data_IF_672291176500
#
_entry.id   IF_672291176500
#
_cell.length_a   1.000
_cell.length_b   1.000
_cell.length_c   1.000
_cell.angle_alpha   90.00
_cell.angle_beta   90.00
_cell.angle_gamma   90.00
#
_symmetry.space_group_name_H-M   'P 1'
#
loop_
_entity.id
_entity.type
_entity.pdbx_description
1 polymer ?
#
# COMPACT_ATOMS: atom_id res chain seq x y z
N UNK A 1 10.32 -3.90 10.55
CA UNK A 1 10.72 -3.79 11.75
C UNK A 1 9.40 -4.13 12.57
N UNK A 2 9.80 -4.77 13.93
CA UNK A 2 8.55 -4.61 14.97
C UNK A 2 7.53 -5.26 14.27
N UNK A 3 8.01 -6.68 13.19
CA UNK A 3 6.87 -7.59 12.93
C UNK A 3 7.99 -8.89 13.25
N UNK A 4 9.27 -9.16 12.41
CA UNK A 4 9.85 -9.98 12.15
C UNK A 4 11.41 -9.26 12.08
N UNK A 5 11.62 -8.80 12.44
CA UNK A 5 13.02 -8.29 12.73
C UNK A 5 13.21 -6.76 13.46
N UNK A 6 14.29 -6.67 14.41
CA UNK A 6 13.92 -5.35 14.96
C UNK A 6 14.92 -4.24 14.64
N UNK A 7 15.12 -4.67 13.25
CA UNK A 7 16.49 -3.65 12.96
C UNK A 7 15.28 -2.34 12.16
N UNK A 8 15.23 -1.25 12.56
CA UNK A 8 14.53 0.28 11.90
C UNK A 8 15.00 0.65 10.55
N UNK A 9 14.18 1.15 9.89
CA UNK A 9 14.80 1.58 8.67
C UNK A 9 15.10 2.73 8.85
N UNK A 10 16.30 2.90 8.15
CA UNK A 10 16.68 4.38 8.66
C UNK A 10 16.63 5.04 7.28
N UNK A 11 17.39 4.37 6.16
CA UNK A 11 17.37 4.72 4.45
C UNK A 11 16.32 5.33 4.31
N UNK A 12 16.26 6.04 3.05
CA UNK A 12 15.13 6.57 2.53
C UNK A 12 14.31 4.98 1.59
N UNK A 13 15.31 4.24 1.04
CA UNK A 13 14.80 3.33 0.25
C UNK A 13 13.88 2.11 1.57
N UNK A 14 15.01 2.14 2.38
CA UNK A 14 14.17 0.91 3.95
C UNK A 14 13.30 1.37 4.34
N UNK A 15 12.86 2.83 4.31
CA UNK A 15 11.56 3.36 4.62
C UNK A 15 10.04 3.18 3.61
N UNK A 16 10.84 3.76 2.45
CA UNK A 16 9.85 3.13 1.45
C UNK A 16 9.16 1.72 0.96
N UNK A 17 10.25 0.37 1.23
CA UNK A 17 9.98 -0.84 1.56
C UNK A 17 9.41 -1.26 2.54
N UNK A 18 9.61 -0.93 3.64
CA UNK A 18 8.84 -0.90 4.96
C UNK A 18 7.00 -0.42 4.62
N UNK A 19 7.15 1.16 4.15
CA UNK A 19 5.59 1.57 4.12
C UNK A 19 4.82 1.05 2.96
N UNK A 20 5.33 0.13 1.58
CA UNK A 20 4.97 -0.37 0.69
C UNK A 20 4.65 -1.72 0.39
N UNK A 21 5.06 -2.82 1.35
CA UNK A 21 5.18 -3.59 1.51
C UNK A 21 3.75 -4.23 1.74
N UNK A 22 3.21 -3.93 3.02
CA UNK A 22 1.65 -4.56 3.35
C UNK A 22 0.82 -3.43 2.64
N UNK A 23 0.90 -2.23 1.74
CA UNK A 23 0.27 -1.64 1.10
C UNK A 23 -0.28 -2.14 -0.35
N UNK A 24 0.78 -2.51 -0.67
CA UNK A 24 0.11 -2.93 -2.21
C UNK A 24 -0.57 -4.66 -1.88
N UNK A 25 -0.15 -4.93 -1.05
CA UNK A 25 -1.31 -6.50 -0.65
C UNK A 25 -2.30 -5.70 -0.72
N UNK A 26 -2.83 -4.65 0.29
CA UNK A 26 -4.17 -3.95 0.02
C UNK A 26 -4.61 -3.46 -1.11
N UNK A 27 -3.80 -2.95 -1.75
CA UNK A 27 -4.21 -2.62 -3.08
C UNK A 27 -4.48 -3.50 -4.18
N UNK A 28 -3.41 -4.62 -4.02
CA UNK A 28 -4.15 -5.72 -4.70
C UNK A 28 -5.37 -6.52 -4.52
N UNK A 29 -5.84 -6.91 -3.60
CA UNK A 29 -7.12 -7.05 -3.00
C UNK A 29 -7.92 -6.08 -3.29
N UNK A 30 -8.12 -4.89 -3.75
CA UNK A 30 -8.95 -3.71 -3.84
C UNK A 30 -9.33 -3.96 -5.29
N UNK A 31 -8.01 -4.13 -6.21
CA UNK A 31 -8.47 -4.53 -7.28
C UNK A 31 -9.15 -5.57 -7.95
N UNK A 32 -8.71 -6.70 -7.21
CA UNK A 32 -9.39 -8.00 -7.31
C UNK A 32 -10.79 -8.11 -7.41
N UNK A 33 -11.21 -7.46 -6.27
CA UNK A 33 -13.05 -7.25 -6.09
C UNK A 33 -13.55 -6.11 -7.40
N UNK A 34 -12.76 -6.08 -8.35
CA UNK A 34 -13.17 -4.99 -8.97
C UNK A 34 -13.83 -5.86 -10.42
N UNK A 35 -14.67 -5.21 -11.23
CA UNK A 35 -15.08 -6.11 -12.55
C UNK A 35 -13.84 -6.02 -13.29
N UNK A 36 -12.78 -4.91 -13.13
CA UNK A 36 -11.52 -5.19 -14.12
C UNK A 36 -10.56 -5.92 -13.59
N UNK A 37 -10.51 -6.00 -12.70
CA UNK A 37 -9.52 -7.23 -11.85
C UNK A 37 -7.70 -5.89 -11.88
N UNK A 38 -8.11 -4.68 -12.02
CA UNK A 38 -6.67 -4.59 -12.28
C UNK A 38 -6.75 -3.25 -11.77
N UNK A 39 -5.35 -2.69 -11.99
CA UNK A 39 -4.99 -1.40 -10.96
C UNK A 39 -4.76 -0.24 -12.10
N UNK A 40 -5.12 -0.66 -13.10
CA UNK A 40 -4.90 0.21 -14.50
C UNK A 40 -6.22 1.37 -14.26
N UNK A 41 -7.24 0.93 -13.49
CA UNK A 41 -8.54 1.86 -13.36
C UNK A 41 -8.85 2.29 -12.21
N UNK A 42 -7.91 1.82 -11.18
CA UNK A 42 -7.84 1.68 -9.14
C UNK A 42 -7.28 3.07 -9.08
N UNK A 43 -8.00 3.64 -8.60
CA UNK A 43 -7.97 5.25 -7.41
C UNK A 43 -7.34 4.93 -6.20
N UNK A 44 -7.02 5.91 -5.66
CA UNK A 44 -6.85 6.42 -4.61
C UNK A 44 -8.27 6.22 -3.22
N UNK A 45 -8.98 6.72 -3.71
CA UNK A 45 -10.64 7.03 -3.15
C UNK A 45 -10.63 5.43 -2.71
N UNK A 46 -10.90 4.27 -4.26
CA UNK A 46 -11.23 3.24 -3.88
C UNK A 46 -10.59 2.60 -2.72
N UNK A 47 -9.17 2.69 -2.31
CA UNK A 47 -8.43 2.13 -1.41
C UNK A 47 -8.67 2.34 -0.38
N UNK A 48 -8.93 3.79 -0.14
CA UNK A 48 -9.11 4.94 0.91
C UNK A 48 -10.66 4.19 1.85
N UNK A 49 -11.83 3.98 0.72
CA UNK A 49 -12.87 2.92 0.96
C UNK A 49 -12.22 2.31 1.64
N UNK A 50 -12.04 1.49 1.05
CA UNK A 50 -11.63 -0.12 1.64
C UNK A 50 -10.53 -0.26 2.76
N UNK A 51 -9.73 1.16 2.84
CA UNK A 51 -8.78 1.06 4.29
C UNK A 51 -9.79 0.76 5.37
N UNK A 52 -11.24 1.90 5.51
CA UNK A 52 -11.53 1.97 6.88
C UNK A 52 -12.43 0.74 7.18
N UNK A 53 -12.68 -0.09 6.55
CA UNK A 53 -13.00 -1.63 5.98
C UNK A 53 -11.87 -2.23 7.05
N UNK A 54 -11.72 -2.65 7.93
CA UNK A 54 -11.20 -3.28 8.79
C UNK A 54 -11.32 -5.06 8.59
N UNK A 55 -12.34 -5.46 8.12
CA UNK A 55 -12.93 -6.65 7.93
C UNK A 55 -12.32 -7.06 6.49
N UNK A 56 -12.21 -6.13 5.11
CA UNK A 56 -11.64 -6.13 4.13
C UNK A 56 -9.88 -6.30 4.47
N UNK A 57 -9.54 -7.50 3.69
CA UNK A 57 -7.94 -7.73 3.80
C UNK A 57 -7.65 -7.79 5.28
N UNK A 58 -8.22 -8.23 5.88
CA UNK A 58 -8.04 -8.56 7.68
C UNK A 58 -6.41 -9.25 7.74
N UNK A 59 -6.02 -9.71 7.35
CA UNK A 59 -4.79 -9.74 7.53
C UNK A 59 -3.63 -8.50 7.03
N UNK A 60 -3.83 -7.63 6.93
CA UNK A 60 -3.17 -6.31 6.02
C UNK A 60 -3.43 -5.92 7.73
N UNK A 61 -2.10 -5.03 8.09
CA UNK A 61 -1.79 -4.76 9.03
C UNK A 61 -1.34 -3.25 8.86
N UNK A 62 -2.56 -2.23 8.98
CA UNK A 62 -2.72 -1.03 9.08
C UNK A 62 -1.85 -0.12 9.51
N UNK A 63 -1.54 -0.30 10.83
CA UNK A 63 -0.76 0.60 12.14
C UNK A 63 0.96 0.45 10.99
N UNK A 64 1.16 -0.84 10.11
CA UNK A 64 2.46 -0.84 9.57
C UNK A 64 2.62 0.35 8.68
N UNK A 65 1.92 0.50 7.74
CA UNK A 65 1.31 1.27 6.03
C UNK A 65 1.87 2.94 6.90
N UNK A 66 1.00 2.96 8.44
CA UNK A 66 0.10 4.38 9.14
C UNK A 66 2.11 5.08 9.67
N UNK A 67 2.27 3.74 9.94
CA UNK A 67 4.07 4.67 10.24
C UNK A 67 4.82 4.61 9.22
N UNK A 68 4.87 3.62 8.45
CA UNK A 68 5.84 3.63 6.95
C UNK A 68 5.45 5.14 6.50
N UNK A 69 4.27 5.72 6.10
CA UNK A 69 4.03 6.93 5.91
C UNK A 69 4.06 8.05 6.56
N UNK A 70 4.11 7.93 7.99
CA UNK A 70 4.70 8.89 8.90
C UNK A 70 6.37 9.10 8.49
N UNK A 71 7.10 7.71 8.51
CA UNK A 71 9.02 7.73 8.33
C UNK A 71 8.86 8.23 7.21
N UNK A 72 7.93 8.70 6.11
CA UNK A 72 8.41 9.16 5.35
C UNK A 72 8.31 10.79 4.88
N UNK A 73 7.18 11.07 5.82
CA UNK A 73 6.61 12.67 5.68
C UNK A 73 5.70 12.15 4.65
N UNK A 74 4.61 11.34 4.55
CA UNK A 74 3.34 12.04 3.61
C UNK A 74 2.67 11.38 3.67
N UNK A 75 1.53 11.98 3.03
CA UNK A 75 -0.07 11.72 3.95
C UNK A 75 -0.30 10.17 2.93
N UNK A 76 -0.80 9.39 4.07
CA UNK A 76 -1.76 7.82 3.07
C UNK A 76 -2.36 8.07 1.99
N UNK A 77 -2.75 9.19 1.47
CA UNK A 77 -3.52 9.01 0.50
C UNK A 77 -2.19 9.35 -0.86
N UNK A 78 -1.67 9.46 -0.72
CA UNK A 78 -0.42 10.69 -1.44
C UNK A 78 0.47 9.24 -1.93
N UNK A 79 0.49 8.56 -0.81
CA UNK A 79 1.58 6.92 -0.42
C UNK A 79 1.03 6.23 -1.28
N UNK A 80 -0.77 6.04 -1.39
CA UNK A 80 -1.45 4.97 -1.69
C UNK A 80 -1.68 5.46 -3.49
N UNK A 81 -1.83 6.65 -3.81
CA UNK A 81 -1.33 7.06 -5.09
C UNK A 81 -0.12 6.34 -5.47
N UNK A 82 0.89 7.19 -5.25
CA UNK A 82 2.17 7.11 -5.82
C UNK A 82 2.51 5.14 -6.11
N UNK A 83 1.65 4.38 -4.84
CA UNK A 83 1.53 2.73 -4.96
C UNK A 83 1.16 2.41 -6.31
N UNK A 84 0.06 3.24 -6.47
CA UNK A 84 -0.88 2.28 -7.42
C UNK A 84 0.07 2.72 -9.07
N UNK A 85 0.51 3.94 -9.23
CA UNK A 85 1.22 4.29 -10.12
C UNK A 85 2.27 3.46 -10.45
N UNK A 86 3.44 3.18 -9.38
CA UNK A 86 3.89 1.99 -9.42
C UNK A 86 3.62 0.94 -9.97
N UNK A 87 2.91 0.25 -9.65
CA UNK A 87 2.09 -0.37 -9.65
C UNK A 87 1.60 -1.02 -11.39
N UNK A 88 1.22 0.05 -11.97
CA UNK A 88 0.50 0.63 -13.19
C UNK A 88 1.85 -0.34 -13.92
N UNK A 89 2.58 0.98 -14.53
CA UNK A 89 4.01 0.79 -14.55
C UNK A 89 4.58 -0.87 -14.50
N UNK A 90 4.32 -1.18 -13.74
CA UNK A 90 4.81 -2.73 -13.87
C UNK A 90 3.87 -4.00 -14.38
N UNK A 91 2.62 -3.29 -14.16
CA UNK A 91 1.34 -3.85 -15.06
C UNK A 91 1.72 -4.57 -16.21
N UNK A 92 1.68 -3.13 -17.07
CA UNK A 92 2.18 -2.69 -18.31
C UNK A 92 3.08 -3.71 -19.50
N UNK A 93 4.02 -4.45 -18.80
CA UNK A 93 5.09 -5.10 -19.06
C UNK A 93 4.78 -6.57 -19.14
N UNK A 94 3.49 -6.96 -18.96
CA UNK A 94 2.90 -8.48 -19.63
C UNK A 94 1.97 -8.57 -20.61
#
# INVERSE_FOLDING_TARGET
WGVCTDVEPVSEMEKVLYAIDELTGLITAVALVRPSKSVMDLEAKSVKKKWKDKRFAAGVNRPIIEKGAEMLGVELTELITDVIMGMRETSQGK
#
